data_IF_293492817422
#
_entry.id   IF_293492817422
#
_cell.length_a   1.000
_cell.length_b   1.000
_cell.length_c   1.000
_cell.angle_alpha   90.00
_cell.angle_beta   90.00
_cell.angle_gamma   90.00
#
_symmetry.space_group_name_H-M   'P 1'
#
loop_
_entity.id
_entity.type
_entity.pdbx_description
1 polymer ?
#
# COMPACT_ATOMS: atom_id res chain seq x y z
N UNK A 1 -10.61 -17.45 -58.02
CA UNK A 1 -9.50 -16.59 -57.67
C UNK A 1 -10.27 -15.55 -56.25
N UNK A 2 -9.49 -16.29 -55.15
CA UNK A 2 -8.49 -15.88 -54.65
C UNK A 2 -8.32 -17.25 -53.52
N UNK A 3 -7.38 -17.64 -53.78
CA UNK A 3 -6.61 -18.42 -52.45
C UNK A 3 -6.28 -17.51 -51.55
N UNK A 4 -6.73 -18.07 -50.28
CA UNK A 4 -5.71 -17.23 -49.35
C UNK A 4 -4.66 -18.62 -48.48
N UNK A 5 -3.48 -18.27 -48.42
CA UNK A 5 -2.45 -19.25 -48.04
C UNK A 5 -2.54 -19.42 -46.89
N UNK A 6 -2.98 -20.40 -46.10
CA UNK A 6 -2.15 -20.58 -44.87
C UNK A 6 -0.63 -20.80 -44.46
N UNK A 7 -0.55 -19.66 -44.39
CA UNK A 7 1.21 -19.50 -44.00
C UNK A 7 0.95 -20.44 -42.44
N UNK A 8 1.40 -21.21 -41.82
CA UNK A 8 1.73 -21.77 -40.42
C UNK A 8 2.79 -20.96 -40.55
N UNK A 9 3.04 -19.97 -39.47
CA UNK A 9 3.98 -19.17 -39.17
C UNK A 9 4.53 -20.54 -37.80
N UNK A 10 5.71 -20.88 -38.72
CA UNK A 10 6.85 -21.72 -37.76
C UNK A 10 7.24 -20.97 -36.12
N UNK A 11 6.34 -21.27 -34.52
CA UNK A 11 6.91 -21.03 -33.99
C UNK A 11 8.35 -21.60 -33.43
N UNK A 12 9.46 -20.58 -34.35
CA UNK A 12 10.55 -20.99 -33.79
C UNK A 12 10.42 -20.86 -32.13
N UNK A 13 11.14 -21.99 -31.70
CA UNK A 13 11.37 -22.19 -30.61
C UNK A 13 12.37 -21.06 -29.71
N UNK A 14 11.87 -20.21 -28.82
CA UNK A 14 12.86 -19.03 -28.53
C UNK A 14 13.95 -20.19 -27.59
N UNK A 15 15.08 -20.12 -28.15
CA UNK A 15 16.12 -20.38 -27.33
C UNK A 15 16.63 -19.67 -26.24
N UNK A 16 16.32 -20.09 -25.01
CA UNK A 16 16.40 -19.75 -23.88
C UNK A 16 17.46 -19.74 -23.53
N UNK A 17 18.09 -18.71 -23.10
CA UNK A 17 19.51 -18.68 -22.74
C UNK A 17 19.58 -18.51 -21.56
N UNK A 18 19.59 -19.83 -20.57
CA UNK A 18 20.12 -19.82 -19.55
C UNK A 18 20.88 -19.34 -18.81
N UNK A 19 20.82 -18.30 -16.93
CA UNK A 19 22.43 -18.10 -16.86
C UNK A 19 22.91 -19.37 -15.77
N UNK A 20 24.03 -19.66 -16.23
CA UNK A 20 24.81 -20.63 -15.07
C UNK A 20 24.68 -20.46 -13.34
N UNK A 21 24.31 -19.33 -13.32
CA UNK A 21 23.66 -18.97 -12.25
C UNK A 21 21.84 -19.13 -11.89
N UNK A 22 21.89 -20.72 -11.78
CA UNK A 22 20.39 -21.04 -11.36
C UNK A 22 20.21 -20.85 -9.59
N UNK A 23 19.16 -20.05 -9.24
CA UNK A 23 18.85 -20.12 -7.81
C UNK A 23 17.72 -21.06 -7.55
N UNK A 24 18.37 -22.43 -7.67
CA UNK A 24 18.06 -23.66 -6.67
C UNK A 24 16.81 -23.67 -6.62
N UNK A 25 15.63 -23.50 -7.95
CA UNK A 25 14.19 -23.59 -7.77
C UNK A 25 13.81 -22.67 -7.54
N UNK A 26 14.19 -21.17 -6.47
CA UNK A 26 13.85 -20.81 -5.80
C UNK A 26 13.13 -19.16 -6.03
N UNK A 27 13.42 -19.01 -7.42
CA UNK A 27 13.56 -17.33 -7.72
C UNK A 27 12.36 -16.86 -7.70
N UNK A 28 11.21 -17.22 -7.37
CA UNK A 28 9.99 -16.48 -6.89
C UNK A 28 9.63 -16.26 -5.50
N UNK A 29 10.52 -17.11 -4.62
CA UNK A 29 10.59 -16.26 -3.53
C UNK A 29 11.39 -15.19 -3.50
N UNK A 30 12.90 -15.30 -4.07
CA UNK A 30 13.16 -14.16 -4.11
C UNK A 30 12.95 -12.77 -4.33
N UNK A 31 11.85 -13.02 -5.65
CA UNK A 31 10.97 -11.78 -6.39
C UNK A 31 9.89 -11.10 -5.52
N UNK A 32 9.51 -12.32 -4.71
CA UNK A 32 8.27 -11.93 -3.52
C UNK A 32 9.22 -11.34 -2.30
N UNK A 33 10.55 -11.61 -1.91
CA UNK A 33 10.83 -10.55 -0.84
C UNK A 33 11.65 -9.45 -1.64
N UNK A 34 11.95 -9.57 -2.24
CA UNK A 34 12.59 -8.12 -2.68
C UNK A 34 11.21 -7.12 -3.62
N UNK A 35 10.34 -7.60 -3.60
CA UNK A 35 9.50 -6.59 -4.01
C UNK A 35 8.60 -6.48 -2.67
N UNK A 36 8.63 -7.27 -1.26
CA UNK A 36 7.78 -6.78 -0.37
C UNK A 36 8.90 -6.24 0.25
N UNK A 37 9.87 -5.30 0.12
CA UNK A 37 11.31 -4.84 0.86
C UNK A 37 10.69 -3.51 -0.40
N UNK A 38 10.94 -3.64 -1.16
CA UNK A 38 10.12 -2.51 -2.04
C UNK A 38 8.86 -1.73 -1.81
N UNK A 39 7.86 -2.53 -1.90
CA UNK A 39 6.81 -1.93 -1.27
C UNK A 39 6.59 -1.36 0.35
N UNK A 40 7.61 -1.86 1.30
CA UNK A 40 7.71 -1.32 2.68
C UNK A 40 8.42 -0.41 2.72
N UNK A 41 9.54 -0.11 1.94
CA UNK A 41 10.51 1.10 1.45
C UNK A 41 9.67 2.52 1.30
N UNK A 42 8.90 2.29 -0.09
CA UNK A 42 8.12 3.45 -0.35
C UNK A 42 7.08 3.43 0.37
N UNK A 43 6.42 2.93 1.22
CA UNK A 43 5.35 3.05 2.29
C UNK A 43 5.71 3.81 3.70
N UNK A 44 7.78 3.41 4.02
CA UNK A 44 8.18 3.96 5.04
C UNK A 44 8.44 5.82 4.67
N UNK A 45 8.64 5.95 3.25
CA UNK A 45 8.90 7.11 2.43
C UNK A 45 7.91 8.02 2.51
N UNK A 46 6.51 7.90 2.74
CA UNK A 46 5.47 8.32 2.84
C UNK A 46 4.96 8.85 4.59
N UNK A 47 5.06 7.46 5.17
CA UNK A 47 4.96 7.55 6.60
C UNK A 47 6.13 8.34 7.39
N UNK A 48 7.07 8.60 7.46
CA UNK A 48 8.34 9.09 7.98
C UNK A 48 8.13 10.64 8.12
N UNK A 49 7.21 11.44 7.58
CA UNK A 49 6.69 12.50 8.23
C UNK A 49 6.16 12.63 9.20
N UNK A 50 5.40 11.52 9.68
CA UNK A 50 4.29 11.37 10.54
C UNK A 50 5.16 11.59 12.31
N UNK A 51 6.34 10.55 11.57
CA UNK A 51 6.83 10.15 12.92
C UNK A 51 8.17 11.60 13.31
N UNK A 52 8.52 11.73 12.12
CA UNK A 52 9.58 12.96 12.30
C UNK A 52 9.11 14.32 12.68
N UNK A 53 7.98 14.79 12.29
CA UNK A 53 7.56 16.07 12.70
C UNK A 53 7.58 16.30 14.31
N UNK A 54 7.32 15.09 15.24
CA UNK A 54 7.75 15.23 16.23
C UNK A 54 9.10 15.70 16.83
N UNK A 55 9.79 15.17 16.03
CA UNK A 55 11.11 15.83 16.38
C UNK A 55 12.13 16.85 15.49
N UNK A 56 11.05 17.69 15.02
CA UNK A 56 11.66 18.90 13.97
C UNK A 56 11.39 19.86 14.70
N UNK A 57 11.76 20.44 16.25
CA UNK A 57 11.80 21.16 17.36
C UNK A 57 12.59 22.25 16.51
N UNK A 58 13.99 22.17 16.30
CA UNK A 58 14.92 22.18 16.08
C UNK A 58 15.13 23.05 14.69
N UNK A 59 14.06 22.64 13.74
CA UNK A 59 14.07 23.25 12.63
C UNK A 59 13.19 25.45 13.01
N UNK A 60 12.43 24.75 13.83
CA UNK A 60 11.45 26.13 14.53
C UNK A 60 12.63 26.85 15.49
N UNK A 61 13.32 26.91 16.25
CA UNK A 61 14.32 27.18 16.85
C UNK A 61 15.29 27.89 16.27
N UNK A 62 15.60 27.18 15.04
CA UNK A 62 16.96 27.41 14.32
C UNK A 62 16.26 28.71 13.16
N UNK A 63 14.94 29.38 12.84
CA UNK A 63 14.18 30.25 12.28
C UNK A 63 13.92 31.18 12.88
N UNK A 64 13.84 31.12 14.30
CA UNK A 64 13.49 32.02 15.50
C UNK A 64 14.73 32.42 15.70
N UNK A 65 15.47 31.98 15.72
CA UNK A 65 17.35 32.56 15.78
C UNK A 65 17.65 33.28 14.69
N UNK A 66 17.10 33.53 13.66
CA UNK A 66 17.43 33.75 12.44
C UNK A 66 17.12 35.37 12.10
N UNK A 67 16.11 35.31 13.24
CA UNK A 67 15.58 37.35 13.29
C UNK A 67 14.28 37.01 12.53
N UNK A 68 13.46 36.24 12.18
CA UNK A 68 12.27 36.38 10.85
C UNK A 68 11.67 36.53 12.04
N UNK A 69 10.82 37.66 12.11
CA UNK A 69 9.54 37.86 12.33
C UNK A 69 8.44 37.30 11.68
N UNK A 70 7.94 36.13 11.79
CA UNK A 70 6.65 35.52 11.56
C UNK A 70 6.30 34.01 12.21
N UNK A 71 5.50 33.60 11.40
CA UNK A 71 4.84 32.09 12.16
C UNK A 71 5.28 31.20 11.12
N UNK A 72 6.36 30.55 11.88
CA UNK A 72 7.12 29.28 10.71
C UNK A 72 5.95 28.09 10.66
N UNK A 73 6.14 27.58 9.32
CA UNK A 73 5.09 26.54 8.48
C UNK A 73 4.69 25.39 9.44
N UNK A 74 5.61 24.82 10.53
CA UNK A 74 5.52 24.01 11.20
C UNK A 74 4.89 24.12 12.36
N UNK A 75 5.00 25.73 12.90
CA UNK A 75 3.95 26.18 13.90
C UNK A 75 2.24 26.35 13.59
N UNK A 76 2.02 26.60 12.00
CA UNK A 76 1.04 26.65 11.62
C UNK A 76 0.01 24.99 11.41
N UNK A 77 -1.19 25.21 11.66
CA UNK A 77 -1.82 24.03 12.19
C UNK A 77 -2.17 23.60 11.04
N UNK A 78 -3.01 24.37 9.70
CA UNK A 78 -3.28 24.34 8.80
C UNK A 78 -2.21 23.82 7.52
N UNK A 79 -0.94 24.68 7.24
CA UNK A 79 -0.30 24.45 6.60
C UNK A 79 0.50 23.07 7.01
N UNK A 80 0.73 22.68 8.70
CA UNK A 80 1.06 20.98 8.56
C UNK A 80 -0.03 20.09 8.45
N UNK A 81 -1.47 20.55 8.32
CA UNK A 81 -2.40 19.58 7.85
C UNK A 81 -2.23 19.33 6.49
N UNK A 82 -1.74 20.40 5.53
CA UNK A 82 -1.47 20.15 4.26
C UNK A 82 -0.33 19.17 3.86
N UNK A 83 0.87 19.56 4.76
CA UNK A 83 1.90 18.45 4.72
C UNK A 83 1.76 16.94 4.88
N UNK A 84 0.40 16.99 6.21
CA UNK A 84 0.14 15.62 6.06
C UNK A 84 -0.87 14.77 5.18
N UNK A 85 -1.28 15.36 4.13
CA UNK A 85 -2.19 15.17 3.25
C UNK A 85 -1.61 14.83 1.72
N UNK A 86 -0.26 15.27 1.53
CA UNK A 86 0.34 15.41 0.57
C UNK A 86 0.44 14.10 -0.35
N UNK A 87 1.16 13.30 0.77
CA UNK A 87 1.18 11.46 0.25
C UNK A 87 -0.48 11.33 -0.69
N UNK A 88 -1.35 11.54 0.15
CA UNK A 88 -2.62 11.00 -0.57
C UNK A 88 -2.95 11.35 -2.00
N UNK A 89 -2.91 13.40 -1.81
CA UNK A 89 -2.73 13.77 -3.26
C UNK A 89 -2.01 13.37 -4.21
N UNK A 90 -0.12 13.05 -3.70
CA UNK A 90 0.67 12.67 -5.02
C UNK A 90 0.04 11.59 -5.23
N UNK A 91 -0.42 10.32 -4.67
CA UNK A 91 -0.94 9.01 -4.74
C UNK A 91 -2.28 9.32 -5.81
N UNK A 92 -3.17 9.98 -5.57
CA UNK A 92 -4.12 10.13 -6.46
C UNK A 92 -3.74 10.81 -7.81
N UNK A 93 -2.82 11.74 -8.08
CA UNK A 93 -2.11 12.18 -9.42
C UNK A 93 -1.42 11.01 -9.78
N UNK A 94 -0.38 10.40 -9.30
CA UNK A 94 -0.32 9.55 -9.43
C UNK A 94 -0.47 8.20 -10.09
N UNK A 95 -1.83 7.99 -9.51
CA UNK A 95 -2.69 6.79 -9.87
C UNK A 95 -3.43 6.71 -11.48
N UNK A 96 -3.72 8.15 -12.00
CA UNK A 96 -4.15 8.34 -13.16
C UNK A 96 -3.36 8.02 -14.10
N UNK A 97 -2.02 8.53 -14.22
CA UNK A 97 -0.82 8.10 -15.30
C UNK A 97 -0.81 6.66 -15.06
N UNK A 98 -0.25 6.16 -13.95
CA UNK A 98 0.03 4.89 -13.83
C UNK A 98 -0.69 3.71 -14.45
N UNK A 99 -1.92 3.70 -13.85
CA UNK A 99 -3.08 2.99 -14.69
C UNK A 99 -2.56 2.53 -16.26
N UNK A 100 -3.24 3.43 -17.46
CA UNK A 100 -2.24 2.82 -18.52
C UNK A 100 -1.14 2.72 -18.41
N UNK A 101 -0.14 3.31 -17.98
CA UNK A 101 1.40 2.75 -18.13
C UNK A 101 1.47 1.52 -18.11
N UNK A 102 1.11 1.07 -16.64
CA UNK A 102 0.74 0.07 -16.42
C UNK A 102 0.66 -1.44 -17.78
N UNK A 103 -0.66 -1.22 -18.17
CA UNK A 103 -1.07 -1.77 -19.36
C UNK A 103 -0.15 -1.45 -20.33
N UNK A 104 0.89 -0.57 -20.83
CA UNK A 104 1.54 -0.16 -22.15
C UNK A 104 3.02 -1.18 -21.49
N UNK A 105 3.58 -0.72 -20.35
CA UNK A 105 5.43 -0.90 -20.20
C UNK A 105 5.16 -2.12 -18.97
N UNK A 106 4.46 -2.53 -18.42
CA UNK A 106 4.24 -3.02 -17.20
C UNK A 106 4.87 -2.75 -16.08
N UNK A 107 4.65 -3.90 -14.80
CA UNK A 107 4.77 -3.58 -13.56
C UNK A 107 6.22 -3.12 -13.23
N UNK A 108 7.25 -3.81 -13.85
CA UNK A 108 8.28 -3.67 -13.48
C UNK A 108 8.78 -2.23 -14.14
N UNK A 109 8.40 -1.57 -14.79
CA UNK A 109 9.05 -0.05 -15.39
C UNK A 109 8.16 0.76 -14.85
N UNK A 110 6.59 0.60 -14.52
CA UNK A 110 6.04 1.77 -13.68
C UNK A 110 6.56 1.83 -12.00
N UNK A 111 6.42 0.77 -11.56
CA UNK A 111 6.62 0.45 -10.21
C UNK A 111 7.99 0.77 -9.39
N UNK A 112 9.03 1.19 -10.77
CA UNK A 112 10.73 1.62 -10.65
C UNK A 112 10.37 2.92 -10.47
N UNK A 113 10.11 3.62 -11.58
CA UNK A 113 9.20 4.80 -11.72
C UNK A 113 8.85 5.63 -10.66
N UNK A 114 7.85 4.84 -9.96
CA UNK A 114 7.32 5.25 -8.80
C UNK A 114 8.07 5.79 -7.56
N UNK A 115 8.58 4.33 -7.86
CA UNK A 115 9.82 3.99 -6.53
C UNK A 115 10.70 4.77 -6.73
N UNK A 116 11.67 5.35 -7.51
CA UNK A 116 12.74 6.72 -8.19
C UNK A 116 11.78 8.03 -7.31
N UNK A 117 10.59 8.00 -7.66
CA UNK A 117 10.28 9.16 -7.41
C UNK A 117 9.81 9.76 -5.82
N UNK A 118 9.76 8.51 -5.56
CA UNK A 118 9.67 8.57 -3.70
C UNK A 118 11.10 8.09 -2.76
N UNK A 119 11.80 7.96 -3.61
CA UNK A 119 13.18 8.04 -3.16
C UNK A 119 14.05 9.34 -3.29
N UNK A 120 13.19 10.10 -4.29
CA UNK A 120 13.75 11.64 -4.78
C UNK A 120 13.15 12.51 -3.90
N UNK A 121 12.08 12.07 -3.29
CA UNK A 121 10.92 13.08 -2.60
C UNK A 121 12.04 12.56 -1.12
N UNK A 122 12.06 11.83 -0.62
CA UNK A 122 12.81 11.47 0.39
C UNK A 122 13.93 12.18 0.44
N UNK A 123 14.84 12.01 -0.54
CA UNK A 123 16.19 12.75 -0.27
C UNK A 123 15.85 14.29 -0.59
N UNK A 124 15.25 14.83 -0.96
CA UNK A 124 15.58 16.27 -1.10
C UNK A 124 14.22 16.98 0.05
N UNK A 125 13.77 16.23 0.43
CA UNK A 125 12.85 16.53 1.99
C UNK A 125 13.82 17.02 3.14
N UNK A 126 14.94 16.75 3.41
CA UNK A 126 15.39 17.71 4.51
C UNK A 126 15.87 18.93 4.22
N UNK A 127 17.17 18.82 2.65
CA UNK A 127 16.82 20.29 1.93
C UNK A 127 15.62 21.61 1.84
N UNK A 128 14.93 21.11 0.97
CA UNK A 128 13.22 21.32 1.05
C UNK A 128 13.04 22.10 2.35
N UNK A 129 13.22 21.38 3.45
CA UNK A 129 12.84 21.90 4.88
C UNK A 129 13.49 23.38 4.95
N UNK A 130 14.87 23.28 5.03
CA UNK A 130 15.50 24.43 4.87
C UNK A 130 15.40 25.91 4.57
N UNK A 131 14.54 25.51 3.01
CA UNK A 131 14.48 26.59 1.92
C UNK A 131 12.89 26.60 1.69
N UNK A 132 12.15 26.40 1.52
CA UNK A 132 10.97 27.11 1.55
C UNK A 132 9.61 25.67 1.65
N UNK A 133 8.47 25.97 2.27
CA UNK A 133 7.48 25.59 2.26
C UNK A 133 6.96 24.86 1.14
N UNK A 134 6.86 25.39 -0.01
CA UNK A 134 6.26 24.76 -0.92
C UNK A 134 7.15 23.83 -1.94
N UNK A 135 8.69 23.43 -1.61
CA UNK A 135 9.26 22.56 -2.02
C UNK A 135 8.99 21.25 -0.92
N UNK A 136 8.89 21.52 0.24
CA UNK A 136 8.38 20.42 0.99
C UNK A 136 6.69 19.48 0.56
N UNK A 137 5.99 20.72 0.31
CA UNK A 137 4.97 20.02 -0.37
C UNK A 137 4.93 19.14 -1.34
N UNK A 138 6.10 19.45 -2.52
CA UNK A 138 6.58 19.09 -3.66
C UNK A 138 6.81 17.79 -3.34
N UNK A 139 8.05 17.84 -2.35
CA UNK A 139 8.47 16.39 -1.66
C UNK A 139 7.24 15.39 -1.47
N UNK A 140 6.62 15.77 -0.77
CA UNK A 140 5.63 15.42 0.12
C UNK A 140 4.90 14.43 -1.00
N UNK A 141 4.66 15.11 -2.20
CA UNK A 141 3.81 14.83 -3.26
C UNK A 141 4.80 13.78 -4.43
N UNK A 142 5.53 13.51 -4.27
CA UNK A 142 6.86 13.04 -4.82
C UNK A 142 6.32 11.41 -3.88
N UNK A 143 6.36 11.57 -2.82
CA UNK A 143 6.32 10.31 -2.14
C UNK A 143 5.21 9.74 -1.73
N UNK A 144 4.36 10.25 -2.47
CA UNK A 144 2.78 9.69 -2.69
C UNK A 144 2.93 9.23 -3.72
N UNK A 145 3.34 9.89 -5.07
CA UNK A 145 3.11 9.10 -6.30
C UNK A 145 3.97 7.73 -6.25
N UNK A 146 5.30 7.74 -5.51
CA UNK A 146 5.67 6.18 -5.29
C UNK A 146 4.67 5.35 -4.74
N UNK A 147 3.74 5.41 -3.94
CA UNK A 147 2.74 4.75 -3.33
C UNK A 147 1.86 4.23 -4.07
N UNK A 148 1.00 4.86 -5.13
CA UNK A 148 -0.13 5.07 -6.04
C UNK A 148 -0.26 3.56 -6.35
N UNK A 149 1.07 2.99 -7.33
CA UNK A 149 0.56 1.63 -7.61
C UNK A 149 0.87 0.67 -6.43
N UNK A 150 0.81 0.39 -4.94
CA UNK A 150 1.71 -0.39 -4.40
C UNK A 150 0.62 -1.58 -4.41
N UNK A 151 -0.86 -0.81 -4.25
CA UNK A 151 -1.67 -2.53 -4.27
C UNK A 151 -1.92 -3.00 -5.50
N UNK A 152 -1.65 -2.44 -6.15
CA UNK A 152 -2.01 -2.90 -7.96
C UNK A 152 -0.50 -4.29 -7.49
N UNK A 153 0.57 -3.74 -7.45
CA UNK A 153 2.42 -4.51 -7.41
C UNK A 153 1.76 -5.63 -6.65
N UNK A 154 0.55 -5.56 -5.30
CA UNK A 154 0.46 -6.54 -4.28
C UNK A 154 -0.14 -7.34 -5.00
N UNK A 155 -1.34 -6.76 -5.89
CA UNK A 155 -2.06 -8.18 -6.76
C UNK A 155 -1.77 -8.60 -8.04
N UNK A 156 -0.95 -7.79 -8.80
CA UNK A 156 -0.57 -8.23 -9.91
C UNK A 156 1.06 -9.04 -10.07
N UNK A 157 1.79 -8.72 -8.90
CA UNK A 157 3.05 -9.80 -8.93
C UNK A 157 2.90 -11.16 -8.66
N UNK A 158 1.94 -11.45 -7.18
CA UNK A 158 1.70 -12.59 -7.18
C UNK A 158 0.70 -13.88 -8.59
N UNK A 159 0.37 -12.79 -8.61
CA UNK A 159 -0.45 -13.24 -9.94
C UNK A 159 0.22 -13.86 -11.35
N UNK A 160 1.44 -12.96 -11.45
CA UNK A 160 2.16 -13.03 -12.76
C UNK A 160 3.48 -14.49 -11.73
N UNK A 161 3.66 -14.39 -10.64
CA UNK A 161 4.97 -15.29 -10.09
C UNK A 161 4.33 -16.23 -9.35
N UNK A 162 3.46 -16.58 -8.88
CA UNK A 162 2.71 -17.25 -7.99
C UNK A 162 2.22 -18.96 -8.96
N UNK A 163 2.19 -19.98 -8.46
CA UNK A 163 1.31 -20.87 -9.08
C UNK A 163 0.02 -20.40 -8.23
N UNK A 164 -1.46 -20.95 -8.83
CA UNK A 164 -2.70 -20.97 -9.17
C UNK A 164 -2.80 -21.22 -7.26
N UNK A 165 -2.35 -22.27 -6.78
CA UNK A 165 -2.79 -22.52 -5.46
C UNK A 165 -2.12 -22.27 -4.44
N UNK A 166 -1.07 -21.35 -4.57
CA UNK A 166 -0.11 -20.44 -3.76
C UNK A 166 -0.21 -18.63 -3.87
N UNK A 167 -1.50 -18.39 -5.05
CA UNK A 167 -1.47 -16.77 -5.05
C UNK A 167 -1.76 -16.22 -3.87
N UNK A 168 -3.11 -16.63 -2.86
CA UNK A 168 -3.63 -15.93 -2.12
C UNK A 168 -2.33 -15.78 -0.77
N UNK A 169 -1.24 -17.06 -0.58
CA UNK A 169 -0.23 -16.72 -0.01
C UNK A 169 0.75 -15.56 0.22
N UNK A 170 1.29 -15.65 -1.34
CA UNK A 170 2.15 -14.73 -1.63
C UNK A 170 1.53 -12.84 -1.65
N UNK A 171 -0.64 -12.55 -2.05
CA UNK A 171 -0.64 -11.61 -1.69
C UNK A 171 -0.74 -11.36 -0.55
N UNK A 172 -0.92 -12.28 0.78
CA UNK A 172 -1.11 -12.55 2.35
C UNK A 172 0.21 -11.61 2.32
N UNK A 173 1.77 -12.15 2.38
CA UNK A 173 2.51 -11.97 2.79
C UNK A 173 3.17 -10.29 1.98
N UNK A 174 3.01 -9.97 0.52
CA UNK A 174 2.84 -8.80 0.35
C UNK A 174 2.04 -7.79 0.85
N UNK A 175 1.08 -8.21 1.43
CA UNK A 175 0.09 -7.20 2.40
C UNK A 175 0.47 -6.71 3.64
N UNK A 176 1.45 -7.41 4.36
CA UNK A 176 2.53 -7.46 5.28
C UNK A 176 3.16 -6.07 5.25
N UNK A 177 3.35 -5.72 3.80
CA UNK A 177 4.36 -4.79 3.89
C UNK A 177 3.88 -3.21 4.37
N UNK A 178 2.46 -3.07 4.09
CA UNK A 178 1.88 -1.90 5.28
C UNK A 178 2.35 -2.11 6.34
N UNK A 179 2.15 -3.21 7.00
CA UNK A 179 2.28 -2.93 9.11
C UNK A 179 3.75 -3.26 9.30
N UNK A 180 4.54 -3.72 8.24
CA UNK A 180 6.17 -3.77 8.69
C UNK A 180 6.90 -2.75 8.70
N UNK A 181 6.33 -2.10 7.43
CA UNK A 181 6.39 -0.43 7.43
C UNK A 181 6.06 0.64 8.51
N UNK A 182 5.02 0.82 9.10
CA UNK A 182 4.79 1.20 10.19
C UNK A 182 6.47 1.13 11.62
N UNK A 183 5.99 -0.54 11.79
CA UNK A 183 6.84 -0.56 12.54
C UNK A 183 8.03 -0.31 12.76
N UNK A 184 9.07 -0.84 11.40
CA UNK A 184 10.34 -0.22 10.93
C UNK A 184 10.28 1.53 11.19
N UNK A 185 9.00 1.77 10.45
CA UNK A 185 9.69 3.29 10.62
C UNK A 185 9.50 3.87 11.80
N UNK A 186 8.63 3.69 12.88
CA UNK A 186 8.46 3.76 13.82
C UNK A 186 9.65 3.94 15.32
N UNK A 187 10.51 2.79 14.87
CA UNK A 187 11.84 2.12 15.46
C UNK A 187 12.85 2.84 15.49
N UNK A 188 13.14 2.97 13.79
CA UNK A 188 13.95 3.83 13.15
C UNK A 188 13.78 5.41 13.68
N UNK A 189 13.32 5.76 13.51
CA UNK A 189 12.55 7.47 13.71
C UNK A 189 12.56 7.46 15.27
N UNK A 190 12.21 6.87 15.93
CA UNK A 190 12.68 7.01 17.72
C UNK A 190 13.97 7.13 17.98
N UNK A 191 14.64 5.78 17.69
CA UNK A 191 16.54 5.80 17.90
C UNK A 191 17.33 6.84 17.16
N UNK A 192 16.80 7.67 15.80
CA UNK A 192 17.46 8.25 15.01
C UNK A 192 16.91 9.62 15.31
N UNK A 193 16.12 9.81 16.15
CA UNK A 193 15.78 11.75 16.43
C UNK A 193 16.03 11.92 17.86
N UNK A 194 16.49 10.99 18.90
CA UNK A 194 17.48 10.93 19.95
C UNK A 194 18.88 10.44 19.88
N UNK A 195 19.23 10.48 18.86
CA UNK A 195 20.50 10.01 18.50
C UNK A 195 21.25 11.75 17.65
N UNK A 196 22.24 12.11 18.10
CA UNK A 196 23.76 13.10 17.56
C UNK A 196 23.03 13.38 15.55
N UNK A 197 22.74 11.94 14.89
CA UNK A 197 22.00 12.66 13.77
C UNK A 197 20.80 13.13 13.49
N UNK A 198 20.13 13.13 14.14
CA UNK A 198 19.10 13.96 14.12
C UNK A 198 18.27 13.35 12.99
N UNK A 199 16.98 13.59 12.74
CA UNK A 199 15.65 13.66 12.21
C UNK A 199 16.04 13.33 10.54
N UNK A 200 17.13 14.24 10.19
CA UNK A 200 17.24 14.40 8.95
C UNK A 200 18.01 12.77 8.29
N UNK A 201 18.83 12.13 9.04
CA UNK A 201 19.46 10.91 8.75
C UNK A 201 18.50 10.11 8.17
N UNK A 202 17.10 10.33 8.72
CA UNK A 202 16.29 9.60 8.28
C UNK A 202 15.59 9.06 7.11
N UNK A 203 15.58 10.59 6.59
CA UNK A 203 15.30 10.54 5.38
C UNK A 203 16.51 10.03 4.36
N UNK A 204 17.63 10.31 4.26
CA UNK A 204 18.76 9.90 3.75
C UNK A 204 19.00 8.34 3.65
N UNK A 205 18.96 7.59 5.29
CA UNK A 205 18.93 6.52 4.95
C UNK A 205 17.49 5.59 4.24
N UNK A 206 16.25 5.76 4.43
CA UNK A 206 14.95 5.39 4.13
C UNK A 206 15.27 5.72 1.95
N UNK A 207 15.94 7.18 2.16
CA UNK A 207 16.12 7.08 0.91
C UNK A 207 16.75 6.86 -0.46
N UNK A 208 17.77 6.37 -0.06
CA UNK A 208 19.21 5.72 -0.19
C UNK A 208 18.87 4.16 -0.51
N UNK A 209 18.05 3.59 0.68
CA UNK A 209 17.56 2.41 0.61
C UNK A 209 16.29 2.25 -0.59
N UNK A 210 15.49 2.74 -0.30
CA UNK A 210 14.77 2.89 -1.46
C UNK A 210 15.31 3.19 -2.82
N UNK A 211 16.23 3.93 -2.96
CA UNK A 211 16.74 3.88 -4.33
C UNK A 211 17.27 2.86 -4.84
N UNK A 212 18.06 2.03 -3.54
CA UNK A 212 19.26 1.16 -3.66
C UNK A 212 18.34 -0.24 -4.51
N UNK A 213 17.19 -0.70 -3.53
CA UNK A 213 16.41 -1.92 -4.00
C UNK A 213 15.44 -1.66 -4.93
N UNK A 214 15.16 -0.88 -5.50
CA UNK A 214 14.29 -0.12 -6.66
C UNK A 214 15.12 -0.24 -7.59
N UNK A 215 16.56 -0.11 -7.90
CA UNK A 215 17.28 -0.11 -8.87
C UNK A 215 17.90 -1.67 -8.87
N UNK A 216 17.85 -2.45 -8.13
CA UNK A 216 18.10 -3.99 -7.90
C UNK A 216 16.64 -4.67 -8.01
N UNK A 217 15.34 -4.22 -8.03
CA UNK A 217 14.41 -4.87 -8.36
C UNK A 217 14.17 -4.14 -10.03
N UNK A 218 14.22 -3.34 -10.55
CA UNK A 218 14.74 -3.42 -12.17
C UNK A 218 15.42 -3.98 -12.43
N UNK A 219 16.78 -4.01 -12.10
CA UNK A 219 17.64 -4.74 -13.21
C UNK A 219 17.33 -6.43 -12.79
N UNK A 220 16.46 -7.12 -11.32
CA UNK A 220 16.37 -8.33 -11.10
C UNK A 220 14.61 -8.72 -11.84
N UNK A 221 13.83 -7.95 -11.44
CA UNK A 221 12.39 -8.56 -11.67
C UNK A 221 12.29 -8.56 -13.10
N UNK A 222 11.44 -9.20 -13.82
CA UNK A 222 11.19 -8.80 -15.04
C UNK A 222 9.27 -9.91 -15.26
N UNK A 223 8.64 -9.14 -16.00
CA UNK A 223 6.76 -8.88 -16.24
C UNK A 223 6.82 -10.32 -16.26
N UNK A 224 7.26 -10.92 -17.73
CA UNK A 224 7.05 -12.43 -17.75
C UNK A 224 8.36 -13.29 -17.12
N UNK A 225 7.56 -14.28 -16.49
CA UNK A 225 8.35 -15.25 -15.70
C UNK A 225 9.15 -16.47 -17.13
N UNK A 226 8.36 -16.64 -17.91
CA UNK A 226 8.99 -17.05 -19.23
C UNK A 226 10.48 -16.62 -19.96
N UNK A 227 10.88 -14.93 -19.68
CA UNK A 227 11.68 -14.38 -20.53
C UNK A 227 12.94 -14.16 -19.01
N UNK A 228 12.31 -14.97 -17.86
CA UNK A 228 13.88 -14.82 -16.65
C UNK A 228 14.56 -15.51 -16.53
N UNK A 229 16.03 -15.13 -17.23
CA UNK A 229 16.67 -16.14 -17.07
C UNK A 229 17.27 -16.70 -16.08
N UNK A 230 17.31 -16.55 -15.11
CA UNK A 230 17.08 -17.56 -13.84
C UNK A 230 15.98 -18.50 -13.04
N UNK A 231 14.69 -18.55 -14.15
CA UNK A 231 14.02 -19.69 -13.52
C UNK A 231 14.31 -20.87 -13.88
N UNK A 232 14.30 -21.65 -13.41
CA UNK A 232 14.25 -23.17 -13.94
C UNK A 232 12.88 -23.72 -14.48
N UNK A 233 13.52 -24.40 -15.76
CA UNK A 233 12.16 -25.01 -16.46
C UNK A 233 11.12 -25.85 -15.64
N UNK A 234 11.56 -26.46 -14.55
CA UNK A 234 10.42 -27.10 -13.04
C UNK A 234 9.88 -26.21 -12.60
N UNK A 235 10.38 -24.78 -12.62
CA UNK A 235 9.53 -23.59 -11.76
C UNK A 235 8.16 -22.82 -12.75
N UNK A 236 9.67 -23.19 -14.23
CA UNK A 236 8.24 -22.23 -14.71
C UNK A 236 6.75 -23.24 -15.50
N UNK A 237 6.86 -23.93 -15.10
CA UNK A 237 5.64 -25.07 -15.66
C UNK A 237 5.15 -25.35 -14.38
N UNK A 238 5.58 -25.31 -12.87
CA UNK A 238 4.75 -24.94 -12.20
C UNK A 238 4.19 -23.64 -12.11
N UNK A 239 4.64 -22.57 -12.73
CA UNK A 239 3.89 -21.42 -12.53
C UNK A 239 2.79 -21.53 -13.46
N UNK A 240 3.28 -21.99 -14.75
CA UNK A 240 2.09 -22.09 -15.75
C UNK A 240 1.12 -23.12 -15.90
N UNK A 241 1.06 -24.09 -15.18
CA UNK A 241 0.21 -25.13 -14.52
C UNK A 241 -1.53 -24.24 -14.43
N UNK A 242 -1.71 -24.79 -14.91
CA UNK A 242 -3.57 -24.60 -14.23
C UNK A 242 -4.11 -22.63 -15.17
N UNK A 243 -2.92 -21.84 -15.30
CA UNK A 243 -2.98 -20.80 -16.02
C UNK A 243 -3.73 -21.04 -17.28
N UNK A 244 -4.82 -20.13 -17.76
CA UNK A 244 -4.95 -19.98 -19.39
C UNK A 244 -4.02 -19.07 -19.88
N UNK A 245 -3.84 -19.53 -21.34
CA UNK A 245 -2.97 -18.33 -21.77
C UNK A 245 -3.56 -16.94 -21.68
N UNK A 246 -3.05 -16.13 -22.17
CA UNK A 246 -3.44 -14.80 -21.77
C UNK A 246 -3.68 -14.24 -23.40
N UNK A 247 -5.05 -14.70 -23.50
CA UNK A 247 -5.56 -14.38 -24.71
C UNK A 247 -5.43 -12.86 -24.95
N UNK A 248 -5.22 -12.00 -26.30
CA UNK A 248 -4.91 -10.80 -26.18
C UNK A 248 -5.85 -10.25 -25.49
N UNK A 249 -5.10 -9.11 -25.22
CA UNK A 249 -5.99 -7.74 -24.06
C UNK A 249 -6.99 -7.42 -25.42
N UNK A 250 -8.54 -7.54 -24.97
CA UNK A 250 -9.53 -6.92 -25.47
C UNK A 250 -9.32 -5.74 -24.91
N UNK A 251 -10.03 -4.41 -25.61
CA UNK A 251 -10.39 -3.35 -24.93
C UNK A 251 -11.45 -3.24 -24.14
N UNK A 252 -10.64 -2.93 -22.87
CA UNK A 252 -12.16 -3.02 -21.50
C UNK A 252 -12.72 -1.80 -21.57
N UNK A 253 -14.26 -2.20 -21.62
CA UNK A 253 -15.28 -1.12 -21.43
C UNK A 253 -15.32 -0.29 -20.32
N UNK A 254 -14.50 0.71 -20.28
CA UNK A 254 -14.54 1.36 -19.15
C UNK A 254 -15.78 2.34 -18.69
N UNK A 255 -16.39 2.22 -19.93
CA UNK A 255 -17.77 3.28 -19.95
C UNK A 255 -18.78 2.23 -19.47
N UNK A 256 -18.65 1.34 -20.02
CA UNK A 256 -19.98 0.20 -19.49
C UNK A 256 -19.76 -0.25 -18.44
N UNK A 257 -18.41 -0.16 -17.64
CA UNK A 257 -18.29 -1.06 -15.92
C UNK A 257 -18.63 0.15 -14.94
N UNK A 258 -18.17 1.46 -15.50
CA UNK A 258 -18.52 2.86 -14.67
C UNK A 258 -19.89 2.99 -14.74
N UNK A 259 -21.12 2.27 -15.64
CA UNK A 259 -22.42 2.85 -15.21
C UNK A 259 -23.10 1.17 -14.58
N UNK A 260 -22.25 0.19 -14.59
CA UNK A 260 -22.68 -0.91 -14.50
C UNK A 260 -22.82 -1.12 -12.18
N UNK A 261 -24.06 -1.09 -12.22
CA UNK A 261 -24.64 -1.04 -10.70
C UNK A 261 -24.00 -1.81 -9.84
N UNK A 262 -23.25 -2.80 -9.99
CA UNK A 262 -22.86 -3.81 -9.46
C UNK A 262 -21.15 -3.57 -8.55
N UNK A 263 -20.91 -2.68 -10.09
CA UNK A 263 -19.53 -1.75 -9.62
C UNK A 263 -19.58 -1.00 -8.61
N UNK A 264 -20.78 0.12 -9.11
CA UNK A 264 -20.75 1.47 -8.43
C UNK A 264 -21.34 1.07 -6.76
N UNK A 265 -22.06 0.12 -7.04
CA UNK A 265 -22.37 -0.31 -5.41
C UNK A 265 -20.66 -0.79 -4.68
N UNK A 266 -20.14 -1.54 -5.60
CA UNK A 266 -18.95 -2.10 -4.64
C UNK A 266 -18.23 -1.02 -4.12
N UNK A 267 -17.84 0.06 -5.43
CA UNK A 267 -17.47 1.57 -4.91
C UNK A 267 -18.11 2.26 -4.02
N UNK A 268 -19.04 2.56 -3.44
CA UNK A 268 -19.63 2.99 -2.42
C UNK A 268 -19.46 2.28 -1.03
N UNK A 269 -19.56 1.05 -0.96
CA UNK A 269 -19.42 0.01 -0.40
C UNK A 269 -17.76 0.22 0.53
N UNK A 270 -16.88 0.11 -0.55
CA UNK A 270 -15.56 0.26 -0.29
C UNK A 270 -15.19 1.66 0.33
N UNK A 271 -15.76 3.12 -0.36
CA UNK A 271 -15.24 3.89 -0.02
C UNK A 271 -15.71 4.70 1.25
N UNK A 272 -17.48 3.91 1.98
CA UNK A 272 -17.54 4.42 3.45
C UNK A 272 -16.41 3.19 4.28
N UNK A 273 -16.15 2.62 4.28
CA UNK A 273 -15.61 1.32 4.57
C UNK A 273 -14.01 1.50 4.63
N UNK A 274 -13.54 2.11 3.76
CA UNK A 274 -12.00 2.89 4.34
C UNK A 274 -12.54 4.17 4.54
N UNK A 275 -12.90 5.37 4.49
CA UNK A 275 -13.06 6.74 4.93
C UNK A 275 -13.67 6.02 6.01
N UNK A 276 -14.75 4.97 7.45
CA UNK A 276 -14.46 4.64 8.71
C UNK A 276 -13.68 4.35 9.16
N UNK A 277 -12.59 3.44 8.42
CA UNK A 277 -11.41 3.06 8.64
C UNK A 277 -10.59 3.84 9.31
N UNK A 278 -10.00 4.63 8.05
CA UNK A 278 -9.56 6.01 8.28
C UNK A 278 -9.32 6.87 9.12
N UNK A 279 -10.67 7.12 9.49
CA UNK A 279 -11.40 8.27 10.87
C UNK A 279 -11.01 7.48 11.78
N UNK A 280 -10.77 6.25 11.74
CA UNK A 280 -10.82 5.22 13.16
C UNK A 280 -9.44 5.62 13.29
N UNK A 281 -8.45 5.02 12.67
CA UNK A 281 -6.97 5.53 13.00
C UNK A 281 -6.29 6.57 12.86
N UNK A 282 -6.80 7.25 12.05
CA UNK A 282 -6.31 8.74 12.38
C UNK A 282 -6.42 9.68 13.30
N UNK A 283 -7.95 9.66 13.95
CA UNK A 283 -8.19 10.68 14.96
C UNK A 283 -8.76 9.64 16.01
N UNK A 284 -8.58 8.00 16.19
CA UNK A 284 -8.62 7.50 17.30
C UNK A 284 -7.53 7.65 18.76
N UNK A 285 -6.55 7.91 18.37
CA UNK A 285 -5.23 8.21 19.15
C UNK A 285 -5.95 9.71 19.74
N UNK A 286 -5.98 10.80 19.19
CA UNK A 286 -6.22 11.90 19.37
C UNK A 286 -7.49 11.98 20.38
N UNK A 287 -8.62 11.16 20.01
CA UNK A 287 -9.62 11.68 20.81
C UNK A 287 -9.54 10.80 21.57
N UNK A 288 -9.07 9.36 22.04
CA UNK A 288 -8.52 8.92 22.93
C UNK A 288 -7.39 9.49 24.66
N UNK A 289 -6.74 10.37 23.75
CA UNK A 289 -5.50 11.31 24.43
C UNK A 289 -6.63 12.73 24.68
N UNK A 290 -7.03 13.20 24.33
CA UNK A 290 -7.84 14.78 24.25
C UNK A 290 -9.10 14.45 25.43
N UNK A 291 -9.76 13.21 24.95
CA UNK A 291 -11.10 13.39 25.96
C UNK A 291 -10.97 12.33 27.19
N UNK A 292 -10.27 11.48 26.73
CA UNK A 292 -10.09 10.29 28.06
C UNK A 292 -8.73 9.76 28.71
N UNK A 293 -7.54 10.59 28.84
CA UNK A 293 -6.50 10.81 29.53
C UNK A 293 -5.87 9.55 29.54
N UNK A 294 -5.93 8.65 28.82
CA UNK A 294 -5.40 7.11 29.03
C UNK A 294 -4.32 6.74 28.06
N UNK A 295 -3.51 5.85 28.36
CA UNK A 295 -2.22 5.31 27.82
C UNK A 295 -3.10 3.96 27.52
N UNK A 296 -3.01 3.82 25.97
CA UNK A 296 -3.39 2.61 24.95
C UNK A 296 -2.97 1.56 25.41
N UNK A 297 -3.50 0.22 25.89
CA UNK A 297 -3.02 -1.07 25.46
C UNK A 297 -4.58 -1.79 25.39
N UNK A 298 -4.71 -2.36 23.97
CA UNK A 298 -5.59 -3.71 23.89
C UNK A 298 -6.06 -3.55 22.38
N UNK A 299 -5.56 -4.74 21.62
CA UNK A 299 -6.05 -5.23 20.10
C UNK A 299 -5.55 -6.97 20.15
N UNK A 300 -6.39 -7.61 20.93
CA UNK A 300 -6.28 -8.66 20.67
C UNK A 300 -7.60 -9.69 20.61
N UNK A 301 -8.53 -9.42 20.95
CA UNK A 301 -9.51 -10.34 21.24
C UNK A 301 -10.68 -10.63 20.22
N UNK A 302 -10.59 -9.63 19.10
CA UNK A 302 -11.27 -10.30 17.85
C UNK A 302 -11.07 -10.90 16.99
N UNK A 303 -9.44 -11.62 17.36
CA UNK A 303 -9.32 -12.68 16.05
C UNK A 303 -9.94 -14.48 16.50
N UNK A 304 -10.45 -14.50 17.60
CA UNK A 304 -10.43 -16.15 17.78
C UNK A 304 -11.86 -16.11 17.73
N UNK A 305 -12.79 -15.19 17.31
CA UNK A 305 -14.10 -15.56 17.27
C UNK A 305 -14.39 -16.12 16.12
N UNK A 306 -13.64 -15.19 15.05
CA UNK A 306 -14.06 -16.13 13.49
C UNK A 306 -13.52 -17.33 13.22
N UNK A 307 -13.15 -17.81 13.88
CA UNK A 307 -12.46 -19.37 13.50
C UNK A 307 -13.74 -20.56 14.01
N UNK A 308 -14.57 -20.33 14.73
CA UNK A 308 -15.24 -20.77 15.46
C UNK A 308 -17.04 -21.42 14.78
N UNK A 309 -17.04 -20.68 13.21
CA UNK A 309 -18.72 -20.73 12.78
C UNK A 309 -18.39 -21.70 11.37
N UNK A 310 -18.66 -22.97 11.44
CA UNK A 310 -17.97 -23.68 10.08
C UNK A 310 -19.29 -24.14 9.29
N UNK A 311 -20.56 -23.90 9.93
CA UNK A 311 -21.80 -23.94 9.19
C UNK A 311 -22.98 -23.17 8.10
N UNK A 312 -22.19 -22.27 7.44
CA UNK A 312 -22.75 -21.94 6.59
C UNK A 312 -22.07 -21.19 5.53
N UNK A 313 -22.62 -21.52 4.31
CA UNK A 313 -22.65 -21.00 2.79
C UNK A 313 -21.58 -19.80 2.71
N UNK A 314 -20.41 -19.75 1.98
CA UNK A 314 -19.26 -19.30 1.97
C UNK A 314 -19.59 -17.59 1.44
N UNK A 315 -20.72 -17.53 0.35
CA UNK A 315 -21.67 -16.07 -0.27
C UNK A 315 -22.21 -15.11 1.13
N UNK A 316 -22.90 -16.28 1.98
CA UNK A 316 -23.66 -15.62 2.77
C UNK A 316 -22.83 -14.93 3.95
N UNK A 317 -21.53 -15.49 4.42
CA UNK A 317 -20.64 -15.92 5.43
C UNK A 317 -20.01 -14.35 5.11
N UNK A 318 -19.82 -14.21 3.57
CA UNK A 318 -18.86 -12.88 3.22
C UNK A 318 -20.24 -11.58 3.29
N UNK A 319 -21.06 -11.63 3.06
CA UNK A 319 -22.52 -10.38 2.86
C UNK A 319 -23.21 -10.55 4.74
N UNK A 320 -23.05 -11.46 5.23
CA UNK A 320 -23.02 -11.46 6.59
C UNK A 320 -22.46 -10.51 7.81
N UNK A 321 -20.63 -10.91 7.45
CA UNK A 321 -20.12 -10.23 8.06
C UNK A 321 -20.08 -8.81 7.70
N UNK A 322 -19.98 -8.67 6.61
CA UNK A 322 -19.78 -7.05 5.73
C UNK A 322 -20.68 -6.31 5.94
N UNK A 323 -22.21 -7.10 6.31
CA UNK A 323 -23.19 -6.34 6.51
C UNK A 323 -23.53 -6.36 7.95
N UNK A 324 -23.06 -6.84 8.92
CA UNK A 324 -22.57 -7.08 10.11
C UNK A 324 -21.80 -5.73 10.23
N UNK A 325 -20.41 -5.76 10.09
CA UNK A 325 -19.43 -4.83 10.21
C UNK A 325 -19.93 -3.50 9.87
N UNK A 326 -20.53 -3.42 8.52
CA UNK A 326 -20.94 -1.96 8.14
C UNK A 326 -21.88 -1.50 8.97
N UNK A 327 -23.53 -2.17 9.17
CA UNK A 327 -24.37 -1.78 10.47
C UNK A 327 -23.66 -1.53 11.61
N UNK A 328 -23.14 -2.43 11.62
CA UNK A 328 -22.45 -2.07 13.38
C UNK A 328 -21.47 -0.72 13.64
N UNK A 329 -20.58 -0.88 12.37
CA UNK A 329 -20.10 0.90 12.14
C UNK A 329 -20.76 2.06 12.27
N UNK A 330 -22.31 1.70 11.46
CA UNK A 330 -23.13 2.92 11.32
C UNK A 330 -23.43 3.09 12.48
N UNK A 331 -24.25 2.26 12.84
CA UNK A 331 -24.88 1.86 14.79
C UNK A 331 -24.08 2.61 15.68
N UNK A 332 -22.83 1.96 15.58
CA UNK A 332 -21.72 3.01 15.97
C UNK A 332 -21.57 4.56 15.94
N UNK A 333 -21.55 4.97 14.78
CA UNK A 333 -21.38 6.56 14.51
C UNK A 333 -22.10 7.25 15.09
N UNK A 334 -23.85 6.22 14.50
CA UNK A 334 -25.04 7.29 14.68
C UNK A 334 -25.42 7.44 16.26
N UNK A 335 -25.16 6.13 17.05
CA UNK A 335 -24.92 6.57 18.33
C UNK A 335 -23.92 7.54 19.26
N UNK A 336 -22.90 7.94 18.69
CA UNK A 336 -21.88 8.28 18.85
C UNK A 336 -21.96 10.29 18.67
N UNK A 337 -23.04 10.80 17.32
CA UNK A 337 -23.16 11.73 16.93
C UNK A 337 -24.27 12.47 17.73
N UNK A 338 -24.94 11.20 18.15
CA UNK A 338 -26.38 11.71 19.59
C UNK A 338 -26.10 11.71 20.78
N UNK A 339 -24.96 11.30 21.13
CA UNK A 339 -24.49 11.21 22.80
C UNK A 339 -23.89 12.18 23.27
N UNK A 340 -24.33 12.75 24.44
CA UNK A 340 -23.47 13.86 24.97
C UNK A 340 -22.80 13.36 26.28
N UNK A 341 -23.14 11.54 26.47
CA UNK A 341 -22.47 11.28 27.91
C UNK A 341 -21.44 10.60 27.42
N UNK A 342 -19.76 10.61 28.01
CA UNK A 342 -18.70 10.15 27.80
C UNK A 342 -18.69 8.71 27.54
N UNK A 343 -19.77 8.11 28.84
CA UNK A 343 -19.33 6.81 28.74
C UNK A 343 -20.69 6.08 27.58
N UNK A 344 -21.28 6.43 27.08
CA UNK A 344 -22.14 5.78 26.15
C UNK A 344 -21.10 6.42 24.64
N UNK A 345 -20.40 7.38 24.65
CA UNK A 345 -19.41 7.62 23.81
C UNK A 345 -18.42 6.28 23.40
N UNK A 346 -17.97 6.17 24.55
CA UNK A 346 -17.08 5.28 24.62
C UNK A 346 -17.18 3.48 24.22
N UNK A 347 -18.60 3.54 24.90
CA UNK A 347 -19.16 1.96 24.59
C UNK A 347 -19.47 2.18 22.74
N UNK A 348 -19.97 3.12 22.47
CA UNK A 348 -20.41 3.25 20.42
C UNK A 348 -19.10 3.30 19.90
N UNK A 349 -18.18 4.00 20.44
CA UNK A 349 -16.73 3.87 19.99
C UNK A 349 -16.02 2.55 20.04
N UNK A 350 -16.19 1.92 20.96
CA UNK A 350 -15.54 0.78 21.27
C UNK A 350 -15.76 -0.11 20.31
N UNK A 351 -17.36 -0.65 20.08
CA UNK A 351 -18.10 -1.28 19.54
C UNK A 351 -18.03 -0.99 17.78
N UNK A 352 -17.78 0.41 17.78
CA UNK A 352 -17.37 0.30 15.80
C UNK A 352 -16.17 0.07 15.71
N UNK A 353 -15.15 0.23 16.15
CA UNK A 353 -13.39 -0.33 16.17
C UNK A 353 -13.68 -1.72 16.33
N UNK A 354 -14.17 -2.69 17.25
CA UNK A 354 -14.59 -3.97 17.01
C UNK A 354 -15.29 -4.31 15.69
N UNK A 355 -16.74 -3.98 15.92
CA UNK A 355 -17.06 -4.28 14.03
C UNK A 355 -16.30 -3.87 13.02
N UNK A 356 -15.70 -2.75 12.97
CA UNK A 356 -14.97 -2.51 12.03
C UNK A 356 -13.46 -3.70 11.39
N UNK A 357 -12.94 -3.96 12.54
CA UNK A 357 -11.79 -5.42 12.35
C UNK A 357 -12.37 -6.20 11.75
N UNK A 358 -13.76 -6.70 11.72
CA UNK A 358 -14.46 -7.93 10.88
C UNK A 358 -14.75 -7.54 9.61
N UNK A 359 -14.49 -6.30 9.15
CA UNK A 359 -14.64 -6.36 7.47
C UNK A 359 -13.17 -6.79 7.13
N UNK A 360 -11.76 -6.65 7.09
CA UNK A 360 -11.01 -6.86 7.14
C UNK A 360 -10.47 -8.13 6.95
N UNK A 361 -11.05 -8.93 7.96
CA UNK A 361 -10.77 -10.13 7.88
C UNK A 361 -11.73 -11.33 7.15
N UNK A 362 -12.87 -10.51 6.57
CA UNK A 362 -13.62 -10.71 5.27
C UNK A 362 -13.24 -10.83 4.08
N UNK A 363 -12.47 -9.76 3.71
CA UNK A 363 -12.19 -9.22 2.40
C UNK A 363 -11.07 -9.90 2.42
N UNK A 364 -9.98 -10.61 3.70
CA UNK A 364 -8.52 -11.32 3.31
C UNK A 364 -9.25 -13.25 3.22
N UNK A 365 -10.26 -13.33 3.35
CA UNK A 365 -10.75 -15.19 3.61
C UNK A 365 -11.34 -15.21 2.28
N UNK A 366 -12.36 -14.26 1.63
CA UNK A 366 -12.74 -14.03 0.16
C UNK A 366 -11.60 -14.06 -0.74
N UNK A 367 -11.08 -13.57 -0.91
CA UNK A 367 -9.12 -13.59 -1.83
C UNK A 367 -8.74 -14.90 -1.86
N UNK A 368 -9.20 -15.90 -0.43
CA UNK A 368 -8.64 -17.51 -0.72
C UNK A 368 -9.62 -18.36 -0.88
N UNK A 369 -10.92 -17.93 -1.42
CA UNK A 369 -12.24 -18.83 -1.87
C UNK A 369 -12.14 -18.69 -3.29
N UNK A 370 -11.43 -17.56 -4.08
CA UNK A 370 -11.99 -17.97 -5.33
C UNK A 370 -10.89 -18.49 -6.40
N UNK A 371 -10.68 -19.73 -5.24
CA UNK A 371 -9.25 -20.62 -6.13
C UNK A 371 -9.77 -22.09 -5.61
#
# INVERSE_FOLDING_TARGET
MTTVFNLDSDSFPVIRKTSSFVFWNRARIFIMILTLICLTLSQINSLTFTFTVICMDDVVEEFHRSNQTGQHFMESSTQKAFLFSGPAIGATIGLIPATPLLSRFGVRKVLTFCGICSAFGSFLFPISVASNYYLVVFCRILQGIGISVIYTAVAVIPGQWSPNNEIGTFLAVLSCALQISNVICMSVSGILCESSFGWRSIYYIFGISTFVFYAIFFFTHKDNPTVHRNVSHKELSQIQNGKAEIKKREAVPYKAILFDRTVITCIISSLGGNLGFFMLVLYGPTYLKAVLNFRSFTKIVAAQISDRLTFVSEKSRFVFFATISQVGMAAGFAVLAWTSNRVVAQIAYTFAIVTSGINVMGVVKCLQLEF
#
